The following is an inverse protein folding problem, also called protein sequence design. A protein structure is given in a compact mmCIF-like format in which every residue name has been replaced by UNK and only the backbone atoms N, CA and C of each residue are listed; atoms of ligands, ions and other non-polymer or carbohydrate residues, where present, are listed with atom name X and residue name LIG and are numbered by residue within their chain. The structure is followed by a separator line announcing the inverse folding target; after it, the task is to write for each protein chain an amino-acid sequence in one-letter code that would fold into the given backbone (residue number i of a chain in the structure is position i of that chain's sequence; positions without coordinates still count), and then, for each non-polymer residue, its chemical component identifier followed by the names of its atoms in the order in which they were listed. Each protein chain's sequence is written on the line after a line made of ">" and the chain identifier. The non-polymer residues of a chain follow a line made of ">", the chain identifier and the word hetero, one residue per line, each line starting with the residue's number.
data_IF_851518292330
#
_entry.id   IF_851518292330
#
_cell.length_a   1.000
_cell.length_b   1.000
_cell.length_c   1.000
_cell.angle_alpha   90.00
_cell.angle_beta   90.00
_cell.angle_gamma   90.00
#
_symmetry.space_group_name_H-M   'P 1'
#
loop_
_entity.id
_entity.type
_entity.pdbx_description
1 polymer ?
#
# COMPACT_ATOMS: atom_id res chain seq x y z
N UNK A 1 5.50 -51.87 -15.56
CA UNK A 1 6.05 -50.99 -15.59
C UNK A 1 5.27 -49.10 -16.23
N UNK A 2 3.69 -49.57 -16.37
CA UNK A 2 2.69 -48.53 -16.47
C UNK A 2 2.28 -48.49 -15.59
N UNK A 3 1.92 -48.97 -13.79
CA UNK A 3 1.65 -48.36 -12.89
C UNK A 3 1.90 -47.10 -12.02
N UNK A 4 3.62 -47.25 -11.94
CA UNK A 4 4.31 -46.09 -11.33
C UNK A 4 4.63 -45.10 -12.09
N UNK A 5 4.46 -44.78 -13.51
CA UNK A 5 4.36 -43.90 -14.40
C UNK A 5 2.77 -42.88 -13.60
N UNK A 6 1.97 -43.25 -14.09
CA UNK A 6 0.66 -42.80 -13.41
C UNK A 6 0.60 -42.08 -11.95
N UNK A 7 1.40 -42.60 -11.17
CA UNK A 7 1.22 -41.87 -9.83
C UNK A 7 1.94 -40.61 -9.65
N UNK A 8 3.27 -40.32 -10.53
CA UNK A 8 3.97 -38.92 -11.34
C UNK A 8 3.40 -38.17 -11.73
N UNK A 9 2.20 -38.51 -12.54
CA UNK A 9 1.39 -37.36 -12.86
C UNK A 9 0.09 -36.79 -12.14
N UNK A 10 0.18 -37.55 -11.59
CA UNK A 10 -1.03 -36.91 -10.11
C UNK A 10 -0.54 -35.98 -8.81
N UNK A 11 0.96 -36.01 -8.56
CA UNK A 11 2.01 -35.30 -7.49
C UNK A 11 1.64 -33.87 -8.09
N UNK A 12 1.82 -33.73 -9.79
CA UNK A 12 2.41 -32.68 -9.96
C UNK A 12 0.94 -31.52 -10.12
N UNK A 13 -0.18 -32.24 -10.25
CA UNK A 13 -1.69 -31.59 -10.23
C UNK A 13 -1.92 -31.07 -9.11
N UNK A 14 -1.45 -31.67 -7.92
CA UNK A 14 -1.79 -31.11 -6.78
C UNK A 14 -1.43 -29.13 -6.19
N UNK A 15 0.27 -29.43 -6.63
CA UNK A 15 0.76 -28.01 -6.18
C UNK A 15 0.16 -27.07 -6.71
N UNK A 16 -0.56 -27.09 -8.31
CA UNK A 16 -1.32 -26.03 -9.00
C UNK A 16 -2.75 -25.60 -8.07
N UNK A 17 -3.02 -26.33 -7.50
CA UNK A 17 -4.75 -26.09 -7.27
C UNK A 17 -4.40 -24.90 -5.76
N UNK A 18 -3.32 -25.44 -4.68
CA UNK A 18 -3.19 -24.61 -3.66
C UNK A 18 -2.88 -23.43 -3.63
N UNK A 19 -1.99 -22.99 -4.97
CA UNK A 19 -1.65 -21.68 -4.85
C UNK A 19 -2.50 -20.53 -5.52
N UNK A 20 -3.49 -20.82 -6.12
CA UNK A 20 -5.21 -20.12 -6.77
C UNK A 20 -5.60 -19.76 -5.72
N UNK A 21 -6.22 -21.20 -4.82
CA UNK A 21 -7.20 -20.66 -4.09
C UNK A 21 -6.54 -19.78 -3.25
N UNK A 22 -5.51 -19.62 -2.41
CA UNK A 22 -4.84 -18.78 -1.82
C UNK A 22 -4.42 -17.33 -2.05
N UNK A 23 -4.54 -16.91 -3.27
CA UNK A 23 -4.71 -15.57 -4.11
C UNK A 23 -5.93 -15.70 -4.09
N UNK A 24 -6.85 -16.01 -4.43
CA UNK A 24 -8.18 -15.88 -4.80
C UNK A 24 -8.90 -15.31 -3.01
N UNK A 25 -8.83 -16.31 -2.29
CA UNK A 25 -8.85 -15.79 -0.82
C UNK A 25 -7.95 -14.53 -0.39
N UNK A 26 -7.11 -14.36 -0.91
CA UNK A 26 -6.30 -13.15 -0.29
C UNK A 26 -6.98 -11.69 -1.24
N UNK A 27 -7.16 -11.86 -2.40
CA UNK A 27 -8.69 -10.56 -3.19
C UNK A 27 -9.68 -10.54 -2.60
N UNK A 28 -10.35 -11.49 -2.40
CA UNK A 28 -11.58 -11.45 -1.86
C UNK A 28 -11.73 -10.48 -0.22
N UNK A 29 -10.49 -10.40 0.44
CA UNK A 29 -10.76 -10.07 1.70
C UNK A 29 -10.08 -8.65 1.46
N UNK A 30 -9.70 -7.87 0.18
CA UNK A 30 -9.12 -6.61 0.54
C UNK A 30 -10.14 -5.54 0.41
N UNK A 31 -10.41 -4.84 1.40
CA UNK A 31 -11.14 -3.38 1.06
C UNK A 31 -10.74 -2.76 -0.02
N UNK A 32 -11.37 -1.91 -0.73
CA UNK A 32 -10.63 -1.40 -2.06
C UNK A 32 -11.30 0.17 -1.69
N UNK A 33 -10.88 1.26 -1.22
CA UNK A 33 -11.56 2.62 -0.93
C UNK A 33 -11.11 4.01 -2.39
N UNK A 34 -10.32 3.67 -3.19
CA UNK A 34 -10.37 3.84 -4.21
C UNK A 34 -10.36 3.25 -5.77
N UNK A 35 -11.06 3.67 -6.46
CA UNK A 35 -11.51 2.76 -7.99
C UNK A 35 -9.53 2.16 -8.56
N UNK A 36 -9.51 1.72 -9.66
CA UNK A 36 -8.33 1.34 -10.11
C UNK A 36 -7.90 3.27 -10.68
N UNK A 37 -9.04 3.36 -11.59
CA UNK A 37 -9.08 4.92 -11.79
C UNK A 37 -8.43 6.13 -11.27
N UNK A 38 -9.22 5.97 -10.08
CA UNK A 38 -9.03 7.09 -8.92
C UNK A 38 -7.46 6.81 -8.41
N UNK A 39 -6.94 5.40 -8.01
CA UNK A 39 -5.43 5.01 -7.70
C UNK A 39 -4.59 5.82 -8.68
N UNK A 40 -4.80 5.63 -10.10
CA UNK A 40 -3.95 6.28 -11.29
C UNK A 40 -3.87 7.20 -11.23
N UNK A 41 -5.26 7.84 -11.31
CA UNK A 41 -5.34 9.65 -10.89
C UNK A 41 -3.98 10.26 -9.94
N UNK A 42 -4.09 9.48 -8.30
CA UNK A 42 -3.54 10.39 -7.37
C UNK A 42 -2.52 9.64 -7.48
N UNK A 43 -1.96 8.77 -8.45
CA UNK A 43 -0.08 8.66 -8.41
C UNK A 43 0.12 9.36 -9.31
N UNK A 44 -0.27 9.69 -10.20
CA UNK A 44 -0.41 10.60 -11.32
C UNK A 44 -0.10 12.07 -10.52
N UNK A 45 -0.79 12.53 -9.78
CA UNK A 45 -0.70 13.41 -9.04
C UNK A 45 0.43 13.85 -7.92
N UNK A 46 0.77 12.55 -7.34
CA UNK A 46 1.45 12.85 -6.73
C UNK A 46 3.33 12.74 -7.19
N UNK A 47 3.36 11.62 -7.82
CA UNK A 47 4.31 11.99 -8.82
C UNK A 47 4.37 13.54 -9.50
N UNK A 48 3.79 14.20 -10.23
CA UNK A 48 3.77 15.84 -10.80
C UNK A 48 4.17 16.17 -9.18
N UNK A 49 3.53 16.06 -8.37
CA UNK A 49 3.72 17.44 -7.10
C UNK A 49 5.26 17.08 -6.57
N UNK A 50 5.53 15.87 -6.42
CA UNK A 50 7.32 15.49 -6.17
C UNK A 50 7.99 15.94 -7.09
N UNK A 51 8.12 15.38 -8.56
CA UNK A 51 8.95 16.03 -9.90
C UNK A 51 8.63 17.61 -9.68
N UNK A 52 7.52 18.84 -9.60
CA UNK A 52 7.47 19.87 -9.53
C UNK A 52 7.78 20.33 -8.67
N UNK A 53 8.20 19.68 -7.37
CA UNK A 53 8.45 20.68 -5.65
C UNK A 53 9.27 20.42 -5.16
N UNK A 54 10.08 19.12 -4.96
CA UNK A 54 11.11 18.38 -4.42
C UNK A 54 12.31 18.51 -5.42
N UNK A 55 12.57 18.80 -6.80
CA UNK A 55 13.65 18.92 -6.81
C UNK A 55 14.57 17.75 -6.80
N UNK A 56 14.49 16.58 -6.69
CA UNK A 56 15.30 15.10 -6.32
C UNK A 56 15.74 14.93 -7.17
N UNK A 57 16.83 14.14 -6.68
CA UNK A 57 17.54 13.00 -8.50
C UNK A 57 16.92 11.96 -7.93
N UNK A 58 17.33 10.83 -9.22
CA UNK A 58 16.65 9.64 -9.37
C UNK A 58 17.00 9.11 -7.80
N UNK A 59 18.25 8.71 -7.40
CA UNK A 59 18.23 8.13 -5.58
C UNK A 59 17.22 9.04 -4.61
N UNK A 60 17.46 9.85 -4.35
CA UNK A 60 16.59 10.86 -3.76
C UNK A 60 14.87 9.56 -3.41
N UNK A 61 14.38 10.10 -5.31
CA UNK A 61 13.34 9.79 -5.38
C UNK A 61 13.21 8.18 -5.49
N UNK A 62 13.91 7.10 -5.66
CA UNK A 62 13.56 5.81 -5.27
C UNK A 62 13.78 5.70 -4.16
N UNK A 63 14.65 5.95 -3.17
CA UNK A 63 14.00 6.24 -1.99
C UNK A 63 13.28 6.56 -0.91
N UNK A 64 12.55 7.88 -1.38
CA UNK A 64 11.14 8.46 -0.75
C UNK A 64 10.03 7.59 -1.87
N UNK A 65 10.07 7.04 -2.68
CA UNK A 65 8.58 6.32 -2.99
C UNK A 65 8.99 5.08 -2.30
N UNK A 66 10.27 4.57 -2.43
CA UNK A 66 10.40 2.95 -1.51
C UNK A 66 9.34 3.14 -0.09
N UNK A 67 10.11 4.29 0.55
CA UNK A 67 9.68 4.52 1.97
C UNK A 67 8.00 4.46 2.00
N UNK A 68 7.73 5.20 0.92
CA UNK A 68 6.06 5.95 0.97
C UNK A 68 5.36 4.84 0.51
N UNK A 69 5.55 3.98 -0.49
CA UNK A 69 5.54 2.22 -1.00
C UNK A 69 5.00 1.72 0.46
N UNK A 70 6.04 1.67 0.66
CA UNK A 70 6.37 0.37 2.10
C UNK A 70 4.76 0.83 3.26
N UNK A 71 4.86 2.11 3.68
CA UNK A 71 4.03 2.07 4.85
C UNK A 71 2.49 2.88 3.87
N UNK A 72 2.44 2.95 2.60
CA UNK A 72 0.82 2.72 2.28
C UNK A 72 0.22 1.41 1.98
N UNK A 73 1.13 0.65 1.62
CA UNK A 73 0.67 -0.97 1.53
C UNK A 73 0.61 -1.29 3.07
N UNK A 74 1.09 -0.83 4.18
CA UNK A 74 0.94 -1.42 5.23
C UNK A 74 -0.64 -0.73 6.11
N UNK A 75 -0.80 0.52 5.23
CA UNK A 75 -1.77 1.58 5.84
C UNK A 75 -3.20 0.72 5.47
N UNK A 76 -3.04 0.40 3.59
CA UNK A 76 -3.98 -0.03 3.04
C UNK A 76 -4.50 -1.71 3.43
N UNK A 77 -3.76 -2.22 4.32
CA UNK A 77 -4.30 -3.77 4.97
C UNK A 77 -4.78 -3.63 6.20
N UNK A 78 -4.96 -2.62 6.63
CA UNK A 78 -5.34 -2.32 8.21
C UNK A 78 -6.98 -2.32 7.59
N UNK A 79 -7.84 -2.03 6.82
CA UNK A 79 -9.09 -2.32 6.36
C UNK A 79 -9.22 -3.66 5.87
N UNK A 80 -8.29 -4.98 5.60
CA UNK A 80 -8.52 -5.92 5.29
C UNK A 80 -9.21 -6.90 6.20
N UNK A 81 -10.82 -7.35 5.61
CA UNK A 81 -11.37 -7.83 6.26
C UNK A 81 -11.54 -9.28 7.00
N UNK A 82 -10.39 -9.35 7.58
CA UNK A 82 -9.67 -10.27 8.75
C UNK A 82 -9.70 -9.28 9.92
N UNK A 83 -9.03 -8.27 9.89
CA UNK A 83 -8.77 -7.42 10.91
C UNK A 83 -9.46 -7.10 11.98
N UNK A 84 -11.15 -6.49 11.09
CA UNK A 84 -11.96 -6.34 12.15
C UNK A 84 -12.24 -5.32 13.10
N UNK A 85 -10.88 -4.47 12.69
CA UNK A 85 -11.63 -2.99 13.33
C UNK A 85 -12.47 -2.10 13.62
N UNK A 86 -12.58 -1.78 14.40
CA UNK A 86 -13.41 -0.23 14.24
C UNK A 86 -12.79 0.90 13.69
N UNK A 87 -13.66 1.82 13.18
CA UNK A 87 -13.12 2.60 12.24
C UNK A 87 -12.09 3.74 13.30
N UNK A 88 -12.07 4.09 14.60
CA UNK A 88 -11.36 4.37 15.85
C UNK A 88 -10.19 4.19 15.69
N UNK A 89 -10.49 2.25 16.29
CA UNK A 89 -9.01 1.35 15.84
C UNK A 89 -8.29 1.92 14.58
N UNK A 90 -9.00 1.80 13.24
CA UNK A 90 -8.58 1.82 12.34
C UNK A 90 -7.75 3.50 12.14
N UNK A 91 -8.54 4.20 12.67
CA UNK A 91 -7.49 5.70 12.76
C UNK A 91 -6.22 5.86 13.54
N UNK A 92 -6.11 5.04 14.47
CA UNK A 92 -5.46 5.15 15.29
C UNK A 92 -4.26 4.29 14.58
N UNK A 93 -4.29 2.92 14.36
CA UNK A 93 -3.41 2.12 13.76
C UNK A 93 -2.51 2.81 12.36
N UNK A 94 -3.73 3.91 11.48
CA UNK A 94 -2.97 4.31 10.57
C UNK A 94 -2.18 5.91 10.63
N UNK A 95 -2.45 6.54 11.55
CA UNK A 95 -1.94 7.67 12.28
C UNK A 95 -0.33 7.19 13.16
N UNK A 96 -0.06 5.55 14.06
CA UNK A 96 0.85 4.94 14.07
C UNK A 96 1.65 5.04 12.86
N UNK A 97 1.49 4.76 12.01
CA UNK A 97 1.99 4.07 10.51
C UNK A 97 2.45 5.63 9.75
N UNK A 98 1.74 6.15 10.13
CA UNK A 98 1.82 8.07 9.91
C UNK A 98 2.92 8.63 10.47
N UNK A 99 3.19 8.63 11.70
CA UNK A 99 4.29 9.21 12.79
C UNK A 99 5.74 8.44 12.24
N UNK A 100 5.42 7.26 12.00
CA UNK A 100 6.93 6.29 11.50
C UNK A 100 7.30 6.45 10.24
N UNK A 101 6.36 6.63 9.16
CA UNK A 101 6.55 7.32 7.84
C UNK A 101 7.08 8.92 7.85
N UNK A 102 6.60 9.91 8.77
CA UNK A 102 7.19 11.31 9.13
C UNK A 102 8.28 11.65 9.51
N UNK A 103 8.77 10.15 10.83
CA UNK A 103 9.86 10.70 11.10
C UNK A 103 11.10 9.65 10.86
N UNK A 104 10.84 9.05 9.39
CA UNK A 104 11.64 8.37 8.12
C UNK A 104 12.16 9.22 7.17
N UNK A 105 11.37 9.73 7.13
CA UNK A 105 10.38 11.32 5.87
C UNK A 105 11.19 12.22 6.69
N UNK A 106 11.44 12.88 7.89
CA UNK A 106 12.04 14.07 8.21
C UNK A 106 13.39 14.11 8.03
N UNK A 107 14.26 12.61 8.29
CA UNK A 107 15.58 12.08 8.43
C UNK A 107 16.26 11.71 7.05
N UNK A 108 15.36 11.51 6.12
CA UNK A 108 15.99 12.21 4.59
C UNK A 108 15.97 13.18 3.43
N UNK A 109 14.62 13.85 3.87
CA UNK A 109 14.33 15.06 3.50
C UNK A 109 15.24 16.07 3.79
N UNK A 110 15.46 16.85 2.91
CA UNK A 110 15.84 18.54 3.65
C UNK A 110 14.47 19.07 3.74
N UNK A 111 14.33 20.30 5.15
CA UNK A 111 12.89 20.79 5.79
C UNK A 111 12.34 21.10 4.15
N UNK A 112 12.34 21.97 3.37
CA UNK A 112 11.64 22.07 2.47
C UNK A 112 10.93 20.73 1.77
N UNK A 113 11.52 20.00 1.24
CA UNK A 113 11.22 18.68 0.80
C UNK A 113 10.10 18.00 1.84
N UNK A 114 10.67 17.68 3.16
CA UNK A 114 9.47 17.43 4.03
C UNK A 114 8.24 18.25 4.48
N UNK A 115 8.38 19.54 4.08
CA UNK A 115 7.01 20.39 4.09
C UNK A 115 5.98 19.92 3.10
N UNK A 116 6.54 19.92 1.47
CA UNK A 116 6.05 19.52 0.37
C UNK A 116 5.64 17.97 0.51
N UNK A 117 6.33 17.30 1.38
CA UNK A 117 6.05 16.12 1.44
C UNK A 117 4.45 16.39 2.26
N UNK A 118 4.36 16.61 3.90
CA UNK A 118 3.38 16.83 4.89
C UNK A 118 2.34 17.56 3.94
N UNK A 119 2.66 18.49 2.86
CA UNK A 119 1.29 18.98 2.23
C UNK A 119 0.73 17.69 1.33
N UNK A 120 1.30 17.06 0.86
CA UNK A 120 0.77 15.64 -0.40
C UNK A 120 0.10 14.56 0.68
N UNK A 121 0.78 14.14 1.64
CA UNK A 121 0.23 13.20 2.52
C UNK A 121 -1.18 13.80 3.35
N UNK A 122 -0.47 15.05 4.17
CA UNK A 122 -2.31 15.69 4.88
C UNK A 122 -3.37 15.55 3.29
N UNK A 123 -3.53 15.94 1.92
CA UNK A 123 -4.35 15.88 1.16
C UNK A 123 -4.80 14.43 1.11
N UNK A 124 -3.70 13.29 0.60
CA UNK A 124 -4.28 11.99 0.54
C UNK A 124 -4.92 11.52 1.73
N UNK A 125 -4.17 11.81 2.92
CA UNK A 125 -5.22 10.91 4.06
C UNK A 125 -6.19 11.59 4.43
N UNK A 126 -6.85 12.99 4.26
CA UNK A 126 -7.71 13.77 4.19
C UNK A 126 -8.74 12.98 3.45
N UNK A 127 -8.10 12.22 2.29
CA UNK A 127 -9.24 11.82 1.09
C UNK A 127 -9.55 10.23 1.42
N UNK A 128 -8.78 9.64 2.29
CA UNK A 128 -8.50 8.34 2.70
C UNK A 128 -9.51 7.90 4.07
N UNK A 129 -9.65 8.92 4.99
CA UNK A 129 -10.24 8.89 6.16
C UNK A 129 -11.96 9.20 6.12
N UNK A 130 -11.73 10.30 4.45
CA UNK A 130 -13.60 10.57 4.69
C UNK A 130 -13.82 9.13 3.66
N UNK A 131 -13.34 8.53 3.06
CA UNK A 131 -13.69 7.05 2.08
C UNK A 131 -14.04 6.17 3.26
N UNK A 132 -13.07 6.00 4.23
CA UNK A 132 -13.17 5.42 5.35
C UNK A 132 -14.55 5.50 6.84
N UNK A 133 -15.02 7.08 6.06
CA UNK A 133 -16.25 7.47 7.18
C UNK A 133 -15.09 7.81 8.28
N UNK A 134 -14.14 8.01 8.39
CA UNK A 134 -13.58 8.58 9.57
C UNK A 134 -13.59 10.43 9.59
N UNK A 135 -13.67 10.95 10.29
CA UNK A 135 -14.54 12.46 10.44
C UNK A 135 -13.55 13.09 11.70
#
# INVERSE_FOLDING_TARGET
>A
MLKTRMLLIALLLGAVITGWSQEYSKKDRKVTIFTSEEKDNLQMWMNEEVDKRMGMNQEERDEYWSTLTYYFVKMGRLDDKDQGLSKDELKVEVEKLLDKQEAEMKENLTAEQYAVHQEIIGELMRSAYKRWGIE
#
